data_IF_344949473397
#
_entry.id   IF_344949473397
#
_cell.length_a   1.000
_cell.length_b   1.000
_cell.length_c   1.000
_cell.angle_alpha   90.00
_cell.angle_beta   90.00
_cell.angle_gamma   90.00
#
_symmetry.space_group_name_H-M   'P 1'
#
loop_
_entity.id
_entity.type
_entity.pdbx_description
1 polymer ?
#
# COMPACT_ATOMS: atom_id res chain seq x y z
N UNK A 1 -13.68 19.87 -2.04
CA UNK A 1 -13.33 18.18 -1.21
C UNK A 1 -13.00 18.09 0.24
N UNK A 2 -13.55 17.00 0.88
CA UNK A 2 -12.88 17.49 2.15
C UNK A 2 -11.50 16.89 2.23
N UNK A 3 -10.28 17.56 2.46
CA UNK A 3 -9.03 16.62 3.03
C UNK A 3 -9.81 15.26 3.36
N UNK A 4 -8.79 14.08 3.05
CA UNK A 4 -8.76 12.63 3.51
C UNK A 4 -8.42 12.25 4.64
N UNK A 5 -7.58 13.09 5.37
CA UNK A 5 -7.30 13.23 6.71
C UNK A 5 -9.27 13.34 7.54
N UNK A 6 -9.61 14.52 7.06
CA UNK A 6 -10.79 14.72 7.49
C UNK A 6 -12.28 14.33 7.34
N UNK A 7 -12.21 12.84 6.30
CA UNK A 7 -13.10 12.23 5.92
C UNK A 7 -13.30 11.76 7.27
N UNK A 8 -12.50 10.78 8.00
CA UNK A 8 -12.47 10.05 8.95
C UNK A 8 -13.10 10.73 10.30
N UNK A 9 -12.42 11.92 10.81
CA UNK A 9 -12.99 12.90 11.82
C UNK A 9 -14.37 12.94 12.06
N UNK A 10 -15.53 12.40 10.94
CA UNK A 10 -16.91 12.56 11.09
C UNK A 10 -17.61 11.80 11.95
N UNK A 11 -16.11 10.23 11.81
CA UNK A 11 -16.73 9.30 12.52
C UNK A 11 -15.32 9.08 13.35
N UNK A 12 -15.28 9.73 14.94
CA UNK A 12 -14.15 9.44 15.59
C UNK A 12 -13.93 8.40 16.27
N UNK A 13 -14.60 7.21 16.54
CA UNK A 13 -14.61 5.62 16.62
C UNK A 13 -14.00 5.28 15.73
N UNK A 14 -14.65 4.93 14.85
CA UNK A 14 -14.00 4.41 13.14
C UNK A 14 -12.89 4.95 13.05
N UNK A 15 -12.06 5.94 12.86
CA UNK A 15 -10.97 6.31 12.70
C UNK A 15 -10.12 6.26 13.90
N UNK A 16 -9.98 6.28 15.30
CA UNK A 16 -9.61 5.91 16.17
C UNK A 16 -8.98 3.89 15.62
N UNK A 17 -10.24 3.46 15.40
CA UNK A 17 -10.35 1.68 15.08
C UNK A 17 -9.07 1.60 13.61
N UNK A 18 -9.57 2.63 12.61
CA UNK A 18 -8.75 2.41 12.03
C UNK A 18 -7.57 2.81 11.91
N UNK A 19 -7.11 3.77 12.65
CA UNK A 19 -6.14 4.51 13.00
C UNK A 19 -4.83 2.79 14.08
N UNK A 20 -5.61 2.56 14.97
CA UNK A 20 -4.98 1.67 16.26
C UNK A 20 -4.24 0.12 15.09
N UNK A 21 -5.32 -0.13 13.75
CA UNK A 21 -4.56 -1.33 12.95
C UNK A 21 -3.93 -0.99 11.86
N UNK A 22 -3.89 0.28 11.86
CA UNK A 22 -2.52 1.10 11.14
C UNK A 22 -1.65 0.69 11.47
N UNK A 23 -1.32 1.85 12.72
CA UNK A 23 -0.25 1.28 13.29
C UNK A 23 0.29 0.27 13.58
N UNK A 24 -0.42 -0.70 13.56
CA UNK A 24 0.22 -2.29 14.27
C UNK A 24 0.02 -2.95 12.94
N UNK A 25 -0.03 -2.75 11.74
CA UNK A 25 0.21 -3.29 10.51
C UNK A 25 1.37 -2.58 9.98
N UNK A 26 2.05 -1.21 10.45
CA UNK A 26 3.04 -0.64 9.84
C UNK A 26 4.67 -0.68 10.93
N UNK A 27 4.36 -1.33 12.25
CA UNK A 27 5.15 -1.60 13.05
C UNK A 27 6.69 -1.89 12.47
N UNK A 28 7.19 -1.39 13.12
CA UNK A 28 9.41 -2.36 12.97
C UNK A 28 9.15 -3.35 13.75
N UNK A 29 10.27 -4.26 13.60
CA UNK A 29 10.27 -5.35 14.21
C UNK A 29 9.38 -6.60 13.93
N UNK A 30 8.77 -6.53 12.72
CA UNK A 30 7.56 -7.65 12.14
C UNK A 30 8.26 -8.31 11.31
N UNK A 31 7.62 -9.74 11.19
CA UNK A 31 8.30 -10.52 10.48
C UNK A 31 8.57 -10.52 8.96
N UNK A 32 7.90 -9.33 8.15
CA UNK A 32 8.12 -8.80 7.02
C UNK A 32 8.76 -7.48 6.80
N UNK A 33 10.08 -7.29 6.36
CA UNK A 33 10.44 -5.98 6.22
C UNK A 33 9.14 -4.94 5.83
N UNK A 34 9.31 -3.68 6.60
CA UNK A 34 8.11 -2.70 6.28
C UNK A 34 8.51 -2.06 4.96
N UNK A 35 9.74 -1.98 4.05
CA UNK A 35 10.17 -1.70 2.70
C UNK A 35 8.83 -2.75 1.57
N UNK A 36 8.99 -4.17 2.07
CA UNK A 36 8.19 -4.48 1.00
C UNK A 36 6.78 -4.80 1.69
N UNK A 37 6.77 -4.96 3.03
CA UNK A 37 4.55 -4.47 3.10
C UNK A 37 4.39 -2.91 2.70
N UNK A 38 5.38 -1.85 2.16
CA UNK A 38 4.98 -0.89 1.70
C UNK A 38 5.10 -0.62 0.24
N UNK A 39 5.61 -1.47 -0.20
CA UNK A 39 5.55 -1.78 -1.67
C UNK A 39 4.33 -2.32 -2.00
N UNK A 40 3.78 -3.56 -1.32
CA UNK A 40 2.52 -3.48 -1.68
C UNK A 40 1.28 -3.41 -1.24
N UNK A 41 1.50 -2.12 -0.25
CA UNK A 41 0.63 -1.25 0.00
C UNK A 41 0.38 0.33 -1.64
N UNK A 42 1.76 0.48 -1.87
CA UNK A 42 1.41 1.24 -3.06
C UNK A 42 1.11 0.52 -4.23
N UNK A 43 1.35 -0.77 -4.17
CA UNK A 43 0.50 -1.32 -5.82
C UNK A 43 -1.01 -1.58 -5.57
N UNK A 44 -1.51 -2.14 -4.56
CA UNK A 44 -2.76 -1.81 -3.72
C UNK A 44 -3.33 -0.36 -4.23
N UNK A 45 -3.04 0.79 -3.79
CA UNK A 45 -3.41 1.80 -4.56
C UNK A 45 -3.60 1.55 -5.79
N UNK A 46 -2.11 1.80 -6.43
CA UNK A 46 -2.47 1.85 -7.75
C UNK A 46 -3.61 0.65 -8.62
N UNK A 47 -4.15 -0.49 -8.02
CA UNK A 47 -5.01 -1.27 -8.74
C UNK A 47 -6.34 -0.77 -8.50
N UNK A 48 -6.12 0.07 -7.04
CA UNK A 48 -7.34 0.67 -6.88
C UNK A 48 -7.99 1.99 -7.15
N UNK A 49 -7.18 2.84 -7.83
CA UNK A 49 -7.09 3.79 -8.48
C UNK A 49 -7.43 5.20 -7.48
N UNK A 50 -6.93 4.57 -5.62
CA UNK A 50 -6.54 5.85 -4.76
C UNK A 50 -5.32 7.17 -5.04
N UNK A 51 -5.36 8.04 -5.99
CA UNK A 51 -4.72 8.73 -5.75
C UNK A 51 -4.03 9.01 -4.66
N UNK A 52 -4.17 9.57 -4.08
CA UNK A 52 -3.91 9.91 -2.01
C UNK A 52 -3.23 8.73 -1.47
N UNK A 53 -3.55 7.17 -1.63
CA UNK A 53 -2.79 6.57 -1.24
C UNK A 53 -1.66 6.19 -1.83
N UNK A 54 -1.63 5.81 -3.40
CA UNK A 54 -0.15 6.13 -4.17
C UNK A 54 0.51 7.30 -3.88
N UNK A 55 0.23 8.30 -3.49
CA UNK A 55 1.07 9.56 -3.06
C UNK A 55 1.68 9.20 -1.65
N UNK A 56 0.83 8.89 -0.67
CA UNK A 56 1.31 8.31 0.45
C UNK A 56 2.17 7.42 0.89
N UNK A 57 1.86 6.44 0.16
CA UNK A 57 2.64 5.07 0.06
C UNK A 57 4.22 5.26 -0.52
N UNK A 58 4.18 5.80 -1.48
CA UNK A 58 5.15 6.02 -2.50
C UNK A 58 6.07 7.26 -1.32
N UNK A 59 5.88 8.36 -0.99
CA UNK A 59 6.42 8.90 0.32
C UNK A 59 7.13 7.71 1.37
N UNK A 60 6.19 7.24 1.76
CA UNK A 60 6.93 6.11 2.82
C UNK A 60 7.44 5.08 2.41
N UNK A 61 7.56 5.01 0.99
CA UNK A 61 8.29 3.66 0.55
C UNK A 61 9.84 4.26 0.14
N UNK A 62 9.66 5.52 -0.02
CA UNK A 62 11.42 6.51 -0.60
C UNK A 62 11.58 6.55 1.10
N UNK A 63 10.79 6.95 2.39
CA UNK A 63 11.82 7.13 3.81
C UNK A 63 11.62 5.44 4.38
N UNK A 64 11.40 4.41 3.53
CA UNK A 64 11.77 3.35 3.93
C UNK A 64 13.18 3.16 3.68
N UNK A 65 13.88 3.74 2.62
CA UNK A 65 15.44 3.30 1.99
C UNK A 65 14.93 2.92 0.72
N UNK A 66 14.22 2.81 -0.04
CA UNK A 66 13.80 2.12 -1.57
C UNK A 66 13.61 3.30 -2.69
N UNK A 67 14.59 3.37 -3.44
CA UNK A 67 14.45 4.43 -4.30
C UNK A 67 12.64 4.56 -5.43
N UNK A 68 12.81 6.20 -5.70
CA UNK A 68 11.61 6.68 -6.13
C UNK A 68 11.47 6.09 -7.28
N UNK A 69 12.02 5.86 -8.03
CA UNK A 69 11.64 5.02 -9.61
C UNK A 69 11.18 3.49 -9.24
N UNK A 70 10.97 2.49 -8.23
CA UNK A 70 10.72 1.69 -8.28
C UNK A 70 9.20 1.62 -7.67
N UNK A 71 8.57 3.14 -6.96
CA UNK A 71 7.19 3.29 -6.99
C UNK A 71 6.69 2.95 -8.57
N UNK A 72 7.08 4.06 -9.20
CA UNK A 72 6.94 4.11 -10.61
C UNK A 72 7.19 2.92 -11.53
N UNK A 73 7.77 1.85 -11.09
CA UNK A 73 7.99 0.77 -11.96
C UNK A 73 6.96 -0.41 -11.86
N UNK A 74 6.56 -0.36 -10.86
CA UNK A 74 5.17 -0.90 -10.21
C UNK A 74 4.31 -2.14 -10.93
N UNK A 75 4.04 -0.51 -12.02
CA UNK A 75 3.15 -1.57 -13.19
C UNK A 75 3.95 -2.63 -14.33
N UNK A 76 4.90 -2.56 -14.08
CA UNK A 76 5.83 -3.39 -15.17
C UNK A 76 6.32 -4.73 -14.03
N UNK A 77 6.01 -4.75 -13.13
CA UNK A 77 7.19 -5.29 -11.83
C UNK A 77 7.26 -7.10 -12.39
N UNK A 78 7.10 -7.18 -13.47
CA UNK A 78 6.92 -8.57 -13.54
C UNK A 78 8.38 -8.62 -14.78
N UNK A 79 8.19 -7.62 -15.96
CA UNK A 79 9.48 -7.61 -16.17
C UNK A 79 10.28 -6.92 -16.20
N UNK A 80 10.65 -5.70 -15.25
CA UNK A 80 11.20 -4.67 -14.94
C UNK A 80 12.04 -5.76 -13.72
N UNK A 81 13.91 -5.64 -14.24
CA UNK A 81 14.78 -6.11 -13.72
C UNK A 81 14.88 -5.67 -12.04
N UNK A 82 14.41 -4.77 -11.59
CA UNK A 82 15.04 -3.80 -10.40
C UNK A 82 14.05 -4.52 -9.02
N UNK A 83 13.09 -5.21 -9.62
CA UNK A 83 12.50 -6.48 -8.62
C UNK A 83 12.80 -7.82 -8.27
N UNK A 84 13.23 -7.53 -6.96
CA UNK A 84 13.70 -8.79 -6.86
C UNK A 84 12.35 -10.09 -6.45
N UNK A 85 13.14 -11.71 -5.95
CA UNK A 85 12.41 -12.78 -6.29
C UNK A 85 10.86 -12.53 -5.09
N UNK A 86 11.51 -11.83 -3.47
CA UNK A 86 10.83 -11.49 -2.57
C UNK A 86 9.61 -10.47 -2.89
N UNK A 87 10.25 -9.30 -3.42
CA UNK A 87 9.50 -8.57 -3.94
C UNK A 87 8.53 -8.57 -5.01
N UNK A 88 8.79 -9.55 -5.89
CA UNK A 88 7.57 -10.62 -7.16
C UNK A 88 6.45 -10.48 -6.55
N UNK A 89 7.13 -11.88 -5.55
CA UNK A 89 6.29 -12.65 -4.42
C UNK A 89 4.75 -11.76 -3.57
N UNK A 90 5.90 -10.63 -3.12
CA UNK A 90 4.81 -9.78 -2.24
C UNK A 90 4.31 -9.19 -2.75
N UNK A 91 4.61 -8.77 -4.31
CA UNK A 91 3.47 -7.86 -5.12
C UNK A 91 2.52 -9.02 -5.80
N UNK A 92 2.89 -9.97 -6.56
CA UNK A 92 2.20 -11.03 -6.85
C UNK A 92 1.02 -11.26 -5.91
N UNK A 93 0.85 -10.98 -4.94
CA UNK A 93 -0.17 -11.41 -3.74
C UNK A 93 -0.90 -10.22 -3.44
N UNK A 94 -0.19 -9.56 -3.61
CA UNK A 94 -1.31 -8.06 -3.28
C UNK A 94 -2.22 -7.90 -4.49
N UNK A 95 -1.70 -8.04 -5.64
CA UNK A 95 -2.71 -8.42 -6.82
C UNK A 95 -3.58 -9.18 -6.92
N UNK A 96 -3.42 -10.57 -6.20
CA UNK A 96 -3.89 -11.89 -6.55
C UNK A 96 -4.89 -11.35 -5.05
N UNK A 97 -4.80 -10.81 -4.51
CA UNK A 97 -5.69 -10.47 -2.85
C UNK A 97 -6.73 -9.40 -3.57
N UNK A 98 -5.95 -8.66 -3.99
CA UNK A 98 -6.63 -6.96 -4.46
C UNK A 98 -7.70 -7.12 -5.41
N UNK A 99 -7.72 -8.81 -6.01
CA UNK A 99 -8.37 -8.43 -7.38
C UNK A 99 -10.51 -8.64 -6.66
N UNK A 100 -11.04 -8.82 -7.74
CA UNK A 100 -12.37 -9.24 -7.32
C UNK A 100 -13.20 -9.62 -8.65
N UNK A 101 -13.29 -11.09 -7.89
CA UNK A 101 -12.63 -12.05 -6.71
C UNK A 101 -11.66 -11.95 -6.80
N UNK A 102 -11.16 -12.16 -4.87
CA UNK A 102 -10.12 -12.37 -4.78
C UNK A 102 -9.27 -13.45 -5.71
N UNK A 103 -7.95 -13.73 -6.20
CA UNK A 103 -7.57 -15.10 -6.95
C UNK A 103 -6.06 -15.25 -5.97
N UNK A 104 -5.84 -15.42 -4.78
CA UNK A 104 -4.99 -16.15 -4.23
C UNK A 104 -5.08 -17.70 -4.47
N UNK A 105 -4.62 -18.34 -4.62
CA UNK A 105 -4.40 -19.92 -4.85
C UNK A 105 -3.25 -20.51 -3.92
N UNK A 106 -3.74 -21.98 -3.62
CA UNK A 106 -2.99 -22.41 -2.73
C UNK A 106 -1.22 -22.29 -2.92
N UNK A 107 -0.97 -22.49 -4.86
CA UNK A 107 0.43 -22.68 -4.81
C UNK A 107 0.92 -21.18 -4.45
N UNK A 108 0.20 -19.90 -4.44
CA UNK A 108 1.02 -18.51 -4.49
C UNK A 108 0.98 -18.69 -2.51
N UNK A 109 -0.08 -18.93 -2.24
CA UNK A 109 0.00 -19.37 -0.43
C UNK A 109 1.06 -19.54 -0.29
N UNK A 110 1.55 -21.33 -0.67
CA UNK A 110 2.71 -21.57 0.00
C UNK A 110 4.09 -21.44 -0.58
N UNK A 111 4.11 -20.83 -1.69
CA UNK A 111 5.32 -20.21 -1.59
C UNK A 111 5.88 -18.66 -0.87
N UNK A 112 4.67 -18.12 -0.25
CA UNK A 112 4.95 -17.12 0.55
C UNK A 112 5.02 -17.64 1.73
N UNK A 113 3.94 -19.16 2.28
CA UNK A 113 4.64 -19.53 3.49
C UNK A 113 5.75 -20.29 3.68
N UNK A 114 6.43 -19.92 2.75
CA UNK A 114 7.99 -21.41 2.43
C UNK A 114 8.77 -20.18 2.47
N UNK A 115 8.72 -18.66 2.36
CA UNK A 115 9.78 -17.84 2.17
C UNK A 115 9.95 -17.27 3.20
N UNK A 116 8.16 -16.54 4.29
CA UNK A 116 8.37 -15.58 5.04
C UNK A 116 7.80 -16.52 6.23
N UNK A 117 7.39 -17.35 6.24
CA UNK A 117 6.75 -18.12 8.00
C UNK A 117 4.97 -17.72 7.79
N UNK A 118 4.16 -18.11 8.37
CA UNK A 118 2.98 -18.43 8.58
C UNK A 118 2.84 -17.49 9.45
N UNK A 119 3.82 -16.48 10.24
CA UNK A 119 3.03 -15.10 11.11
C UNK A 119 3.21 -14.16 10.06
N UNK A 120 4.27 -13.72 9.13
CA UNK A 120 4.75 -13.06 8.26
C UNK A 120 3.05 -12.98 7.16
N UNK A 121 2.58 -13.89 6.74
CA UNK A 121 1.41 -14.11 6.10
C UNK A 121 0.27 -13.36 6.27
N UNK A 122 0.55 -13.69 7.96
CA UNK A 122 -0.96 -13.07 8.68
C UNK A 122 -0.85 -11.87 8.46
N UNK A 123 0.62 -11.01 9.10
CA UNK A 123 0.95 -9.45 8.67
C UNK A 123 0.49 -8.89 7.75
N UNK A 124 1.29 -9.90 6.24
CA UNK A 124 1.24 -9.32 4.99
C UNK A 124 -0.13 -9.00 4.28
N UNK A 125 -1.17 -9.94 4.88
CA UNK A 125 -2.63 -10.37 4.81
C UNK A 125 -3.15 -8.98 5.02
N UNK A 126 -3.41 -8.95 6.49
CA UNK A 126 -4.16 -7.47 7.21
C UNK A 126 -2.92 -6.28 6.58
N UNK A 127 -2.02 -6.17 6.23
CA UNK A 127 -1.66 -4.47 5.56
C UNK A 127 -2.36 -4.60 4.11
N UNK A 128 -2.51 -5.63 3.71
CA UNK A 128 -3.16 -5.61 2.13
C UNK A 128 -4.46 -5.16 2.27
N UNK A 129 -5.24 -6.08 3.16
CA UNK A 129 -6.66 -5.61 3.47
C UNK A 129 -6.97 -4.55 4.17
N UNK A 130 -5.94 -3.45 5.23
CA UNK A 130 -6.31 -2.80 5.72
C UNK A 130 -5.97 -1.66 4.42
N UNK A 131 -5.19 -1.97 3.77
CA UNK A 131 -4.70 -1.03 2.98
C UNK A 131 -5.69 -0.96 1.17
N UNK A 132 -6.71 -2.20 1.09
CA UNK A 132 -7.63 -2.21 0.24
C UNK A 132 -9.27 -1.36 0.64
N UNK A 133 -9.19 -1.26 2.40
CA UNK A 133 -10.30 -0.72 3.10
C UNK A 133 -9.77 0.85 2.83
N UNK A 134 -8.42 1.20 2.85
CA UNK A 134 -8.17 2.73 2.70
C UNK A 134 -8.26 3.43 1.44
N UNK A 135 -7.70 2.51 0.58
CA UNK A 135 -8.01 2.87 -0.94
C UNK A 135 -9.67 2.49 -1.21
N UNK A 136 -10.12 1.52 -1.31
CA UNK A 136 -11.68 1.63 -1.44
C UNK A 136 -12.45 2.67 -1.05
N UNK A 137 -12.19 3.24 0.19
CA UNK A 137 -12.85 4.37 1.20
C UNK A 137 -12.48 5.42 0.48
N UNK A 138 -11.27 5.90 0.14
CA UNK A 138 -10.73 7.52 0.04
C UNK A 138 -11.26 7.00 -1.62
N UNK A 139 -11.36 6.58 -2.38
CA UNK A 139 -11.80 6.61 -4.05
C UNK A 139 -13.18 6.78 -3.75
N UNK A 140 -13.50 6.02 -3.12
CA UNK A 140 -15.39 6.38 -3.05
C UNK A 140 -15.48 7.61 -2.57
N UNK A 141 -14.91 8.23 -1.82
CA UNK A 141 -15.02 9.73 -1.20
C UNK A 141 -14.40 10.80 -2.28
N UNK A 142 -13.43 10.49 -3.21
CA UNK A 142 -13.14 11.18 -4.18
C UNK A 142 -11.45 11.72 -4.13
N UNK A 143 -11.26 11.53 -2.65
CA UNK A 143 -9.83 11.89 -1.71
C UNK A 143 -9.16 11.91 -3.20
N UNK A 144 -8.03 13.15 -3.09
CA UNK A 144 -7.53 13.56 -4.09
C UNK A 144 -5.73 13.50 -3.64
N UNK A 145 -5.00 12.82 -4.64
CA UNK A 145 -2.90 13.61 -4.10
C UNK A 145 -3.15 14.49 -3.36
N UNK A 146 -2.25 14.50 -2.59
CA UNK A 146 -1.67 15.76 -1.57
C UNK A 146 -0.30 16.40 -1.76
N UNK A 147 0.46 15.69 -2.28
CA UNK A 147 1.93 16.26 -2.99
C UNK A 147 3.15 15.41 -1.83
N UNK A 148 2.92 14.54 -0.95
CA UNK A 148 3.50 14.06 -0.29
C UNK A 148 4.74 13.47 -0.72
N UNK A 149 4.71 12.64 -2.39
CA UNK A 149 5.34 11.83 -3.19
C UNK A 149 5.57 13.01 -4.15
N UNK A 150 6.45 13.44 -4.90
CA UNK A 150 6.85 14.27 -5.97
C UNK A 150 7.02 12.98 -7.60
N UNK A 151 5.62 12.72 -7.63
CA UNK A 151 6.10 11.96 -8.98
C UNK A 151 6.41 12.58 -9.96
N UNK A 152 7.02 12.40 -11.41
CA UNK A 152 7.51 13.09 -12.46
C UNK A 152 6.02 12.69 -13.12
N UNK A 153 5.44 14.15 -13.29
CA UNK A 153 4.36 14.43 -14.11
C UNK A 153 3.27 14.60 -13.78
N UNK A 154 3.15 14.39 -12.19
CA UNK A 154 2.47 15.00 -11.26
C UNK A 154 2.03 16.38 -11.39
N UNK A 155 0.73 17.18 -11.70
CA UNK A 155 0.70 18.92 -11.32
C UNK A 155 0.79 18.84 -10.60
N UNK A 156 1.58 19.97 -10.52
CA UNK A 156 2.01 20.61 -8.42
C UNK A 156 0.76 21.02 -7.93
N UNK A 157 0.22 20.00 -7.18
CA UNK A 157 -0.42 20.78 -5.67
C UNK A 157 -0.14 21.25 -4.80
N UNK A 158 -0.32 22.37 -4.55
CA UNK A 158 0.26 23.49 -3.29
C UNK A 158 -0.04 22.72 -2.56
N UNK A 159 1.37 22.25 -1.81
CA UNK A 159 1.25 22.07 -0.13
C UNK A 159 0.19 22.84 0.75
N UNK A 160 -0.61 22.29 1.18
CA UNK A 160 -1.56 22.79 2.22
C UNK A 160 -0.47 24.01 2.86
N UNK A 161 -1.05 25.13 3.31
CA UNK A 161 -0.59 26.01 4.48
C UNK A 161 -0.61 25.28 5.76
N UNK A 162 0.42 25.55 6.38
CA UNK A 162 0.49 24.61 7.75
C UNK A 162 -0.10 25.74 8.74
#
# INVERSE_FOLDING_TARGET
MPDPTALWTWRPGAMLAFLALFRQVRRRGAPVPLALRTLAAVRVSQLTGCEFCVDLNAAMLEKAGVAPGKALALPDWRTDPSFDEAERLVIEYAEAMTATPPRVDDALFARLRERHGPEAIVELTAGIALQNLSARFNTALGARAHGFCRMPGAPETKRPAG
#
